data_IF_176961295671
#
_entry.id   IF_176961295671
#
_cell.length_a   1.000
_cell.length_b   1.000
_cell.length_c   1.000
_cell.angle_alpha   90.00
_cell.angle_beta   90.00
_cell.angle_gamma   90.00
#
_symmetry.space_group_name_H-M   'P 1'
#
loop_
_entity.id
_entity.type
_entity.pdbx_description
1 polymer ?
#
# COMPACT_ATOMS: atom_id res chain seq x y z
N UNK A 1 -21.51 -15.71 -9.57
CA UNK A 1 -20.42 -15.20 -9.26
C UNK A 1 -19.25 -16.32 -9.41
N UNK A 2 -18.47 -15.74 -9.88
CA UNK A 2 -16.96 -16.61 -9.99
C UNK A 2 -16.52 -16.88 -9.06
N UNK A 3 -16.53 -18.02 -8.61
CA UNK A 3 -15.78 -18.75 -7.26
C UNK A 3 -14.40 -18.29 -7.99
N UNK A 4 -13.55 -17.79 -6.65
CA UNK A 4 -12.32 -17.46 -6.81
C UNK A 4 -11.34 -18.50 -7.36
N UNK A 5 -10.55 -18.57 -8.38
CA UNK A 5 -9.75 -19.63 -8.57
C UNK A 5 -8.42 -19.60 -6.98
N UNK A 6 -8.37 -21.22 -6.92
CA UNK A 6 -7.74 -21.13 -5.84
C UNK A 6 -6.24 -20.35 -5.55
N UNK A 7 -5.70 -20.75 -7.33
CA UNK A 7 -4.52 -20.17 -7.44
C UNK A 7 -4.20 -18.57 -7.60
N UNK A 8 -5.17 -18.02 -7.33
CA UNK A 8 -5.49 -16.60 -7.18
C UNK A 8 -5.33 -15.91 -5.96
N UNK A 9 -4.87 -17.12 -4.64
CA UNK A 9 -5.18 -16.72 -3.30
C UNK A 9 -4.05 -17.10 -2.62
N UNK A 10 -3.54 -16.23 -2.16
CA UNK A 10 -1.93 -16.02 -1.60
C UNK A 10 -2.04 -15.94 0.22
N UNK A 11 -1.95 -17.25 0.54
CA UNK A 11 -1.76 -16.78 2.38
C UNK A 11 -0.55 -16.04 2.39
N UNK A 12 -0.97 -14.72 3.26
CA UNK A 12 0.27 -14.43 3.79
C UNK A 12 0.78 -14.62 5.26
N UNK A 13 0.14 -15.54 5.66
CA UNK A 13 0.78 -16.15 6.97
C UNK A 13 -0.84 -16.72 8.22
N UNK A 14 0.19 -17.64 9.13
CA UNK A 14 -1.08 -18.00 10.42
C UNK A 14 -0.40 -16.96 11.21
N UNK A 15 -1.34 -17.82 12.55
CA UNK A 15 -1.39 -17.29 13.69
C UNK A 15 -0.56 -18.30 14.56
N UNK A 16 -0.42 -19.31 13.96
CA UNK A 16 0.35 -20.62 14.89
C UNK A 16 1.67 -21.00 13.86
N UNK A 17 3.13 -21.04 14.21
CA UNK A 17 4.25 -20.79 13.60
C UNK A 17 4.35 -22.42 12.99
N UNK A 18 3.54 -23.32 13.53
CA UNK A 18 3.72 -24.34 12.70
C UNK A 18 3.15 -24.67 11.43
N UNK A 19 2.15 -23.76 11.28
CA UNK A 19 1.60 -23.48 10.17
C UNK A 19 2.26 -22.62 8.90
N UNK A 20 2.43 -21.23 10.08
CA UNK A 20 3.67 -20.46 9.13
C UNK A 20 4.87 -20.95 8.33
N UNK A 21 5.44 -22.11 8.92
CA UNK A 21 6.64 -22.63 8.55
C UNK A 21 6.35 -23.64 7.21
N UNK A 22 4.87 -24.52 7.59
CA UNK A 22 4.64 -25.09 6.12
C UNK A 22 4.26 -24.30 4.97
N UNK A 23 2.90 -23.25 5.26
CA UNK A 23 2.02 -22.63 4.78
C UNK A 23 2.55 -21.63 3.92
N UNK A 24 2.66 -20.62 4.46
CA UNK A 24 3.20 -19.42 4.48
C UNK A 24 3.60 -18.78 3.25
N UNK A 25 2.99 -17.87 2.35
CA UNK A 25 3.72 -16.96 1.03
C UNK A 25 3.25 -18.64 0.33
N UNK A 26 2.34 -19.42 0.15
CA UNK A 26 1.74 -20.28 -0.46
C UNK A 26 0.34 -19.80 -1.07
N UNK A 27 0.39 -20.37 -2.69
CA UNK A 27 -0.98 -20.27 -3.07
C UNK A 27 -1.87 -21.26 -2.49
N UNK A 28 -3.29 -21.30 -2.27
CA UNK A 28 -4.21 -22.00 -1.85
C UNK A 28 -4.12 -23.42 -2.59
N UNK A 29 -4.25 -23.14 -3.87
CA UNK A 29 -4.07 -24.42 -4.58
C UNK A 29 -3.01 -25.08 -4.70
N UNK A 30 -1.51 -24.29 -4.17
CA UNK A 30 -0.21 -25.38 -3.77
C UNK A 30 -0.96 -26.41 -2.35
N UNK A 31 -1.21 -25.16 -1.66
CA UNK A 31 -1.53 -26.38 -0.29
C UNK A 31 -2.90 -27.00 -0.34
N UNK A 32 -3.52 -26.89 -0.69
CA UNK A 32 -4.69 -27.81 -1.34
C UNK A 32 -3.94 -29.45 -1.98
N UNK A 33 -3.04 -28.91 -3.18
CA UNK A 33 -2.03 -30.06 -3.41
C UNK A 33 -1.37 -30.93 -2.22
N UNK A 34 -0.54 -30.15 -1.64
CA UNK A 34 -0.28 -30.50 -0.07
C UNK A 34 -0.95 -31.46 0.67
N UNK A 35 -2.70 -31.45 1.14
CA UNK A 35 -3.13 -31.86 1.94
C UNK A 35 -3.95 -33.42 1.39
N UNK A 36 -3.59 -32.68 -0.20
CA UNK A 36 -4.68 -33.66 -1.13
C UNK A 36 -5.68 -33.91 -1.24
N UNK A 37 -6.66 -32.73 -1.00
CA UNK A 37 -8.07 -31.73 -0.65
C UNK A 37 -8.50 -31.35 -1.83
N UNK A 38 -9.30 -31.21 -1.81
CA UNK A 38 -10.05 -29.95 -2.48
C UNK A 38 -9.67 -28.45 -1.79
N UNK A 39 -9.83 -27.72 -2.47
CA UNK A 39 -9.72 -25.96 -1.27
C UNK A 39 -10.56 -25.60 -0.68
N UNK A 40 -12.28 -25.59 -0.69
CA UNK A 40 -13.15 -25.79 0.43
C UNK A 40 -12.57 -26.55 1.35
N UNK A 41 -12.12 -27.65 1.51
CA UNK A 41 -11.90 -28.69 2.69
C UNK A 41 -10.49 -28.21 3.32
N UNK A 42 -9.68 -28.12 2.81
CA UNK A 42 -8.04 -27.07 3.05
C UNK A 42 -8.28 -26.17 3.74
N UNK A 43 -9.28 -25.21 3.51
CA UNK A 43 -9.33 -23.71 3.78
C UNK A 43 -9.91 -24.27 5.39
N UNK A 44 -11.46 -25.11 5.66
CA UNK A 44 -11.75 -25.31 6.52
C UNK A 44 -10.86 -26.10 7.46
N UNK A 45 -9.86 -26.76 7.14
CA UNK A 45 -8.61 -27.70 7.75
C UNK A 45 -7.78 -26.28 8.59
N UNK A 46 -7.42 -25.43 7.42
CA UNK A 46 -6.54 -24.71 7.74
C UNK A 46 -7.00 -23.57 8.83
N UNK A 47 -8.56 -23.40 8.84
CA UNK A 47 -8.93 -22.25 9.86
C UNK A 47 -9.20 -23.21 11.07
N UNK A 48 -9.64 -24.21 11.25
CA UNK A 48 -9.60 -25.54 12.72
C UNK A 48 -8.10 -25.39 12.80
N UNK A 49 -7.07 -25.64 12.42
CA UNK A 49 -6.11 -25.50 12.90
C UNK A 49 -4.82 -24.46 13.29
N UNK A 50 -5.38 -22.79 12.83
CA UNK A 50 -4.83 -22.01 13.21
C UNK A 50 -5.60 -21.70 14.33
N UNK A 51 -7.12 -22.28 14.57
CA UNK A 51 -7.72 -22.21 15.75
C UNK A 51 -7.38 -20.43 16.41
N UNK A 52 -7.50 -19.55 15.68
CA UNK A 52 -7.37 -17.86 15.57
C UNK A 52 -8.84 -17.63 15.88
N UNK A 53 -9.31 -16.23 16.87
CA UNK A 53 -9.99 -15.54 16.57
C UNK A 53 -10.06 -14.05 15.45
N UNK A 54 -9.02 -14.29 14.88
CA UNK A 54 -8.57 -13.11 13.92
C UNK A 54 -8.48 -13.75 12.42
N UNK A 55 -9.07 -13.35 11.25
CA UNK A 55 -9.15 -13.93 10.22
C UNK A 55 -7.83 -14.07 9.52
N UNK A 56 -7.35 -15.15 9.25
CA UNK A 56 -6.02 -15.42 7.93
C UNK A 56 -5.93 -14.85 7.14
N UNK A 57 -4.49 -13.84 7.00
CA UNK A 57 -4.16 -13.16 5.80
C UNK A 57 -4.32 -13.19 4.58
N UNK A 58 -4.84 -12.97 3.85
CA UNK A 58 -4.62 -13.61 2.24
C UNK A 58 -4.58 -12.18 1.22
N UNK A 59 -4.04 -12.57 -0.21
CA UNK A 59 -4.11 -11.92 -0.57
C UNK A 59 -4.87 -12.72 -1.70
N UNK A 60 -5.89 -11.59 -2.53
CA UNK A 60 -6.82 -12.27 -3.71
C UNK A 60 -6.30 -11.10 -4.96
N UNK A 61 -5.79 -12.02 -6.07
CA UNK A 61 -5.49 -11.81 -7.07
C UNK A 61 -6.63 -11.29 -8.02
N UNK A 62 -7.47 -10.75 -7.80
CA UNK A 62 -9.09 -10.38 -9.02
C UNK A 62 -8.63 -9.26 -9.65
N UNK A 63 -8.07 -8.52 -9.76
CA UNK A 63 -8.03 -7.01 -9.87
C UNK A 63 -6.99 -7.27 -11.70
N UNK A 64 -7.43 -6.71 -12.60
CA UNK A 64 -6.97 -7.09 -14.09
C UNK A 64 -6.28 -5.23 -13.95
N UNK A 65 -4.89 -5.47 -14.78
CA UNK A 65 -3.88 -4.46 -14.89
C UNK A 65 -4.87 -3.79 -15.88
N UNK A 66 -4.82 -4.37 -16.98
CA UNK A 66 -5.78 -3.11 -18.21
C UNK A 66 -6.89 -2.25 -17.55
N UNK A 67 -7.44 -3.27 -16.46
CA UNK A 67 -8.68 -2.39 -15.74
C UNK A 67 -8.26 -1.22 -14.90
N UNK A 68 -6.87 -1.57 -14.25
CA UNK A 68 -6.17 -0.53 -13.28
C UNK A 68 -5.66 1.04 -14.20
N UNK A 69 -4.92 0.31 -15.59
CA UNK A 69 -4.96 1.76 -16.38
C UNK A 69 -6.20 2.36 -16.74
N UNK A 70 -7.14 1.87 -17.09
CA UNK A 70 -8.46 2.64 -17.80
C UNK A 70 -8.46 3.08 -16.65
N UNK A 71 -8.57 2.61 -15.64
CA UNK A 71 -9.37 3.69 -14.10
C UNK A 71 -7.91 4.87 -13.87
N UNK A 72 -6.78 5.37 -14.17
CA UNK A 72 -5.88 5.60 -13.81
C UNK A 72 -5.98 6.56 -15.08
N UNK A 73 -6.27 6.67 -16.01
CA UNK A 73 -6.89 7.53 -17.19
C UNK A 73 -7.91 8.22 -17.22
N UNK A 74 -8.35 8.34 -15.96
CA UNK A 74 -9.65 8.93 -15.24
C UNK A 74 -8.98 10.25 -14.74
N UNK A 75 -9.59 11.84 -15.24
CA UNK A 75 -8.84 12.59 -14.63
C UNK A 75 -9.58 12.89 -13.07
N UNK A 76 -10.49 12.56 -13.10
CA UNK A 76 -10.68 12.52 -11.51
C UNK A 76 -10.91 11.34 -10.33
N UNK A 77 -9.90 10.45 -10.72
CA UNK A 77 -9.45 9.36 -10.21
C UNK A 77 -8.55 9.90 -9.07
N UNK A 78 -8.47 9.94 -7.71
CA UNK A 78 -7.16 10.34 -7.05
C UNK A 78 -6.30 9.19 -6.48
N UNK A 79 -5.69 9.32 -6.19
CA UNK A 79 -4.98 7.47 -5.48
C UNK A 79 -4.55 7.50 -4.32
N UNK A 80 -4.44 6.67 -3.79
CA UNK A 80 -4.93 6.32 -2.18
C UNK A 80 -3.34 4.55 -2.22
N UNK A 81 -2.95 4.20 -0.97
CA UNK A 81 -2.86 2.81 -1.01
C UNK A 81 -3.59 1.90 -0.03
N UNK A 82 -4.63 1.87 0.44
CA UNK A 82 -5.82 1.58 0.80
C UNK A 82 -4.42 0.41 1.93
N UNK A 83 -3.14 0.92 2.44
CA UNK A 83 -2.45 0.57 3.36
C UNK A 83 -2.22 0.81 4.58
N UNK A 84 -1.58 0.14 5.53
CA UNK A 84 -1.82 0.63 6.88
C UNK A 84 -0.76 0.94 7.50
N UNK A 85 -0.21 1.78 8.39
CA UNK A 85 0.59 2.50 8.53
C UNK A 85 1.61 1.91 9.70
N UNK A 86 2.44 1.13 8.90
CA UNK A 86 3.81 0.26 9.61
C UNK A 86 4.79 1.11 9.52
N UNK A 87 5.94 0.87 9.78
CA UNK A 87 7.73 0.69 9.16
C UNK A 87 7.70 -1.08 9.92
N UNK A 88 9.12 -0.93 8.94
CA UNK A 88 10.02 -2.60 8.91
C UNK A 88 10.62 -2.55 10.04
N UNK A 89 11.06 -1.29 10.68
CA UNK A 89 11.71 -1.59 12.37
C UNK A 89 10.54 -1.81 13.58
N UNK A 90 9.16 -1.85 13.39
CA UNK A 90 8.32 -2.10 13.99
C UNK A 90 8.13 -2.78 15.09
N UNK A 91 8.60 -3.20 16.13
CA UNK A 91 8.98 -4.20 17.04
C UNK A 91 7.54 -5.29 16.83
N UNK A 92 7.55 -6.53 16.41
CA UNK A 92 6.13 -7.56 16.01
C UNK A 92 6.16 -7.16 14.53
N UNK A 93 6.76 -6.94 13.71
CA UNK A 93 6.25 -6.50 12.57
C UNK A 93 6.31 -7.87 11.85
N UNK A 94 6.37 -8.37 12.20
CA UNK A 94 6.93 -10.60 11.70
C UNK A 94 5.32 -10.64 10.43
N UNK A 95 4.71 -10.29 10.00
CA UNK A 95 3.58 -10.70 8.81
C UNK A 95 4.07 -10.13 7.89
N UNK A 96 3.89 -10.80 7.08
CA UNK A 96 3.58 -10.64 5.41
C UNK A 96 2.37 -9.59 5.51
N UNK A 97 2.67 -8.28 4.09
CA UNK A 97 1.80 -7.71 4.14
C UNK A 97 1.69 -7.41 2.74
N UNK A 98 1.05 -6.49 2.04
CA UNK A 98 0.42 -6.09 0.78
C UNK A 98 1.79 -5.03 -0.01
N UNK A 99 2.28 -5.52 -0.93
CA UNK A 99 3.16 -4.53 -1.54
C UNK A 99 2.40 -3.20 -1.52
N UNK A 100 1.46 -2.87 -1.15
CA UNK A 100 0.96 -1.27 -1.84
C UNK A 100 0.88 -0.30 -0.23
N UNK A 101 1.38 -0.76 0.78
CA UNK A 101 1.72 -0.58 1.98
C UNK A 101 3.04 0.59 1.63
N UNK A 102 4.06 -0.31 0.90
CA UNK A 102 5.32 0.52 0.93
C UNK A 102 5.45 1.25 -0.25
N UNK A 103 4.67 0.50 -1.53
CA UNK A 103 5.30 1.06 -2.75
C UNK A 103 4.32 1.71 -3.46
N UNK A 104 2.83 2.04 -3.00
CA UNK A 104 2.03 2.20 -3.86
C UNK A 104 2.07 3.79 -4.74
N UNK A 105 2.16 5.08 -4.32
CA UNK A 105 2.85 5.87 -4.66
C UNK A 105 3.78 5.86 -5.35
N UNK A 106 4.84 5.41 -4.76
CA UNK A 106 6.40 5.29 -6.04
C UNK A 106 5.74 4.34 -6.77
N UNK A 107 5.12 3.19 -7.06
CA UNK A 107 4.98 2.67 -8.00
C UNK A 107 4.27 3.38 -8.84
N UNK A 108 3.15 4.04 -8.71
CA UNK A 108 2.25 4.95 -9.15
C UNK A 108 3.16 6.09 -10.30
N UNK A 109 3.46 7.14 -9.68
CA UNK A 109 4.92 7.66 -10.04
C UNK A 109 5.98 6.63 -11.33
N UNK A 110 6.62 6.20 -10.61
CA UNK A 110 7.40 5.44 -11.65
C UNK A 110 7.17 4.36 -13.12
N UNK A 111 6.42 3.43 -11.93
CA UNK A 111 5.25 2.70 -13.40
C UNK A 111 4.84 3.52 -14.40
N UNK A 112 3.21 3.67 -13.79
CA UNK A 112 1.99 4.18 -14.59
C UNK A 112 2.18 5.48 -15.14
N UNK A 113 3.28 6.40 -14.67
CA UNK A 113 3.60 7.77 -15.33
C UNK A 113 5.09 7.70 -15.98
N UNK A 114 5.73 7.10 -15.37
CA UNK A 114 7.30 7.28 -16.10
C UNK A 114 7.20 6.59 -17.14
N UNK A 115 7.06 5.46 -16.67
CA UNK A 115 7.58 3.73 -17.72
C UNK A 115 6.07 4.04 -18.86
N UNK A 116 5.07 3.69 -17.86
CA UNK A 116 3.83 3.65 -19.08
C UNK A 116 3.13 4.70 -19.64
N UNK A 117 3.92 5.86 -19.17
CA UNK A 117 3.33 7.20 -19.90
C UNK A 117 1.96 7.47 -20.14
N UNK A 118 1.09 7.28 -18.89
CA UNK A 118 -0.20 6.88 -18.86
C UNK A 118 -0.60 8.27 -18.81
N UNK A 119 0.19 9.44 -18.33
CA UNK A 119 -0.32 10.89 -17.97
C UNK A 119 1.18 11.18 -18.08
N UNK A 120 1.51 13.16 -17.62
CA UNK A 120 2.37 13.95 -17.53
C UNK A 120 2.68 13.27 -15.84
N UNK A 121 3.89 13.76 -15.58
CA UNK A 121 4.61 13.71 -14.26
C UNK A 121 3.94 14.98 -13.37
N UNK A 122 3.35 16.12 -13.71
CA UNK A 122 2.41 16.66 -13.16
C UNK A 122 0.95 16.51 -12.83
N UNK A 123 0.58 15.70 -13.76
CA UNK A 123 -0.93 15.41 -13.61
C UNK A 123 -0.88 14.16 -12.44
N UNK A 124 0.14 13.44 -12.49
CA UNK A 124 0.84 12.47 -11.84
C UNK A 124 0.27 12.81 -10.14
N UNK A 125 1.37 14.13 -10.07
CA UNK A 125 1.47 14.58 -8.52
C UNK A 125 0.23 15.29 -8.70
N UNK A 126 -0.74 15.65 -9.41
CA UNK A 126 -1.87 16.45 -9.07
C UNK A 126 -2.79 15.61 -8.40
N UNK A 127 -2.63 14.22 -8.37
CA UNK A 127 -4.05 13.23 -8.61
C UNK A 127 -3.42 12.53 -6.78
N UNK A 128 -2.23 13.01 -6.23
CA UNK A 128 -1.96 12.23 -5.22
C UNK A 128 -1.75 13.35 -3.94
N UNK A 129 -1.78 15.25 -4.43
CA UNK A 129 -2.45 16.34 -3.78
C UNK A 129 -3.20 17.06 -3.99
N UNK A 130 -3.59 17.50 -4.94
CA UNK A 130 -3.99 18.31 -5.14
C UNK A 130 -5.63 18.16 -5.08
N UNK A 131 -5.68 17.12 -6.30
CA UNK A 131 -6.92 16.57 -6.20
C UNK A 131 -7.84 16.02 -4.77
N UNK A 132 -7.03 14.53 -4.46
CA UNK A 132 -7.83 14.51 -2.91
C UNK A 132 -7.94 15.85 -2.23
N UNK A 133 -6.86 16.95 -2.06
CA UNK A 133 -7.13 17.95 -0.84
C UNK A 133 -8.71 18.54 -1.42
N UNK A 134 -8.65 18.99 -2.67
CA UNK A 134 -9.70 19.45 -2.92
C UNK A 134 -10.99 18.69 -2.74
N UNK A 135 -11.46 17.47 -2.88
CA UNK A 135 -12.23 16.64 -2.83
C UNK A 135 -12.82 16.55 -1.62
N UNK A 136 -11.56 15.78 -0.69
CA UNK A 136 -11.81 16.08 0.78
C UNK A 136 -11.89 17.80 1.57
N UNK A 137 -11.61 18.97 0.80
CA UNK A 137 -12.08 19.69 1.07
C UNK A 137 -11.01 20.62 2.29
N UNK A 138 -9.95 20.12 1.76
CA UNK A 138 -8.79 20.15 3.13
C UNK A 138 -8.49 21.40 2.39
N UNK A 139 -8.52 22.37 4.14
CA UNK A 139 -7.77 23.85 4.28
C UNK A 139 -5.96 23.33 4.04
N UNK A 140 -5.42 24.59 3.29
CA UNK A 140 -3.78 25.46 2.92
C UNK A 140 -3.05 24.13 2.67
N UNK A 141 -3.30 22.63 2.20
CA UNK A 141 -2.43 21.61 1.55
C UNK A 141 -2.94 21.27 0.21
N UNK A 142 -1.94 19.99 -0.44
CA UNK A 142 -1.68 19.42 -1.33
C UNK A 142 -1.34 20.95 -2.37
N UNK A 143 -0.90 21.67 -2.42
CA UNK A 143 -0.29 22.57 -3.42
C UNK A 143 0.85 23.58 -2.48
N UNK A 144 1.56 23.87 -3.24
CA UNK A 144 3.06 24.43 -2.93
C UNK A 144 2.71 26.33 -3.23
N UNK A 145 2.01 26.66 -1.87
CA UNK A 145 1.84 27.94 -2.21
C UNK A 145 1.90 28.65 -1.02
N UNK A 146 2.17 30.06 -0.52
CA UNK A 146 2.15 31.04 0.23
C UNK A 146 0.78 30.91 1.26
N UNK A 147 1.69 30.93 2.61
CA UNK A 147 0.73 30.21 3.55
C UNK A 147 -0.13 28.49 3.89
N UNK A 148 0.46 28.10 2.71
CA UNK A 148 0.08 26.56 2.87
C UNK A 148 1.22 26.05 4.40
N UNK A 149 0.39 24.74 4.42
CA UNK A 149 1.01 23.57 5.52
C UNK A 149 2.39 22.96 4.17
N UNK A 150 3.76 23.18 4.95
CA UNK A 150 4.93 22.47 4.30
C UNK A 150 4.48 21.10 4.37
N UNK A 151 4.01 20.21 3.68
CA UNK A 151 4.16 18.95 3.27
C UNK A 151 4.65 18.44 2.04
N UNK A 152 6.13 18.35 1.79
CA UNK A 152 6.95 18.31 0.89
C UNK A 152 7.65 17.10 0.69
N UNK A 153 7.25 16.55 -0.20
CA UNK A 153 8.17 15.27 -0.98
C UNK A 153 9.35 15.52 -1.94
N UNK A 154 10.70 15.94 -1.65
CA UNK A 154 11.62 15.75 -2.59
C UNK A 154 12.25 14.46 -3.29
N UNK A 155 12.07 14.19 -4.67
CA UNK A 155 12.63 12.59 -5.00
C UNK A 155 13.02 13.14 -6.46
N UNK A 156 13.54 12.03 -6.78
CA UNK A 156 14.44 11.53 -8.33
C UNK A 156 13.10 11.43 -8.89
N UNK A 157 12.47 11.71 -9.97
CA UNK A 157 11.87 11.27 -11.20
C UNK A 157 12.16 10.78 -11.63
N UNK A 158 13.61 10.22 -12.15
CA UNK A 158 14.21 9.06 -12.51
C UNK A 158 14.73 7.66 -12.04
N UNK A 159 14.64 8.29 -10.95
CA UNK A 159 14.46 6.81 -9.87
C UNK A 159 13.69 6.59 -8.92
N UNK A 160 12.50 7.65 -9.14
CA UNK A 160 10.99 6.82 -7.79
C UNK A 160 10.70 5.55 -8.49
N UNK A 161 10.55 4.85 -7.46
CA UNK A 161 9.92 3.30 -7.87
C UNK A 161 9.84 2.56 -6.42
N UNK A 162 8.72 1.62 -6.66
CA UNK A 162 8.71 0.81 -5.78
C UNK A 162 9.76 -0.30 -5.66
N UNK A 163 9.76 -0.94 -4.33
CA UNK A 163 10.74 -2.24 -4.59
C UNK A 163 10.18 -3.42 -3.84
N UNK A 164 8.67 -3.05 -2.91
CA UNK A 164 7.64 -3.89 -2.40
C UNK A 164 7.36 -5.05 -3.43
N UNK A 165 7.55 -6.64 -3.06
CA UNK A 165 6.82 -7.41 -4.09
C UNK A 165 6.00 -8.41 -3.03
N UNK A 166 5.40 -9.33 -3.79
CA UNK A 166 4.84 -10.24 -2.78
C UNK A 166 5.45 -10.88 -2.14
N UNK A 167 6.70 -10.97 -2.70
CA UNK A 167 7.48 -12.58 -1.93
C UNK A 167 8.27 -11.70 -0.33
N UNK A 168 8.64 -10.05 -1.49
CA UNK A 168 9.26 -8.92 -0.21
C UNK A 168 8.41 -7.84 -0.21
N UNK A 169 7.27 -7.99 0.78
CA UNK A 169 6.58 -6.63 0.90
C UNK A 169 7.00 -5.44 2.04
N UNK A 170 8.30 -5.77 2.61
CA UNK A 170 8.46 -5.01 3.58
C UNK A 170 9.71 -3.86 3.29
N UNK A 171 10.15 -3.80 1.64
CA UNK A 171 10.42 -2.69 0.74
C UNK A 171 10.65 -1.36 0.85
N UNK A 172 11.22 -0.54 1.41
CA UNK A 172 10.96 0.91 0.64
C UNK A 172 11.03 1.31 -0.67
N UNK A 173 10.43 2.24 -1.22
CA UNK A 173 10.58 2.87 -1.82
C UNK A 173 11.38 3.70 -2.74
N UNK A 174 12.37 3.81 -3.25
CA UNK A 174 13.43 3.89 -3.89
C UNK A 174 13.42 5.82 -4.59
N UNK A 175 14.43 6.67 -4.78
CA UNK A 175 14.32 7.80 -5.12
C UNK A 175 13.42 8.98 -4.46
N UNK A 176 13.43 8.72 -3.28
CA UNK A 176 12.97 9.21 -2.00
C UNK A 176 13.65 9.73 -1.35
N UNK A 177 14.11 11.62 -1.71
CA UNK A 177 15.17 12.22 -0.83
C UNK A 177 15.09 12.42 0.54
N UNK A 178 14.42 13.22 0.11
CA UNK A 178 13.57 14.16 1.62
C UNK A 178 12.38 14.23 1.63
N UNK A 179 11.68 14.14 2.72
CA UNK A 179 9.82 14.53 3.62
C UNK A 179 9.72 15.43 4.21
N UNK A 180 9.44 16.31 4.10
CA UNK A 180 8.48 17.22 5.17
C UNK A 180 7.36 17.31 5.76
N UNK A 181 6.98 17.09 6.75
CA UNK A 181 5.04 17.24 7.25
C UNK A 181 5.05 18.26 8.14
N UNK A 182 4.24 19.19 7.93
CA UNK A 182 4.71 20.35 8.38
C UNK A 182 5.28 21.38 8.85
N UNK A 183 6.00 21.26 8.02
CA UNK A 183 7.16 22.15 8.08
C UNK A 183 8.18 21.17 8.97
N UNK A 184 8.11 20.08 9.33
CA UNK A 184 9.47 19.45 10.04
C UNK A 184 9.66 18.03 9.30
N UNK A 185 11.09 18.45 8.67
CA UNK A 185 11.50 16.84 8.19
C UNK A 185 11.58 15.69 8.60
N UNK A 186 10.72 14.55 8.12
CA UNK A 186 10.78 13.61 8.39
C UNK A 186 11.49 12.51 7.83
N UNK A 187 11.89 12.92 6.63
CA UNK A 187 12.66 11.74 6.29
C UNK A 187 13.61 12.98 5.77
N UNK A 188 15.24 12.05 6.02
CA UNK A 188 16.49 12.85 5.11
C UNK A 188 17.41 11.95 4.50
N UNK A 189 17.74 12.20 3.29
CA UNK A 189 18.43 11.25 2.98
C UNK A 189 18.05 10.06 2.76
N UNK A 190 16.73 9.66 2.70
CA UNK A 190 15.81 8.41 2.47
C UNK A 190 15.88 8.05 3.82
N UNK A 191 16.31 8.87 5.00
CA UNK A 191 16.19 7.81 6.26
C UNK A 191 15.61 8.63 7.29
N UNK A 192 14.92 7.97 7.94
CA UNK A 192 13.77 8.74 8.56
C UNK A 192 14.16 9.35 9.96
N UNK A 193 13.96 10.66 10.32
CA UNK A 193 14.53 11.43 11.48
C UNK A 193 14.30 10.87 12.75
N UNK A 194 12.82 10.53 13.14
CA UNK A 194 12.62 10.23 14.49
C UNK A 194 11.40 10.87 14.58
N UNK A 195 10.97 12.24 13.91
CA UNK A 195 10.33 13.41 13.77
C UNK A 195 9.05 12.96 13.71
N UNK A 196 7.99 13.34 14.78
CA UNK A 196 6.42 13.10 14.50
C UNK A 196 5.35 14.31 14.49
N UNK A 197 5.46 14.92 13.56
CA UNK A 197 4.73 15.92 13.27
C UNK A 197 3.82 16.07 13.06
N UNK A 198 3.06 15.11 12.63
CA UNK A 198 1.93 14.45 12.22
C UNK A 198 0.75 14.83 12.90
N UNK A 199 -0.30 15.63 12.37
CA UNK A 199 -1.78 16.15 13.08
C UNK A 199 -2.91 15.21 12.77
N UNK A 200 -4.23 15.33 13.06
CA UNK A 200 -5.54 15.10 12.75
C UNK A 200 -5.79 15.61 11.79
N UNK A 201 -6.17 16.07 10.69
CA UNK A 201 -6.90 16.86 9.66
C UNK A 201 -8.38 16.79 9.68
N UNK A 202 -9.17 17.80 9.79
CA UNK A 202 -10.72 17.72 10.31
C UNK A 202 -11.18 18.21 9.07
N UNK A 203 -12.08 17.66 8.01
CA UNK A 203 -12.85 18.24 7.39
C UNK A 203 -13.73 19.41 7.44
N UNK A 204 -14.46 19.96 6.56
CA UNK A 204 -15.42 21.22 7.37
C UNK A 204 -16.86 21.18 7.82
N UNK A 205 -17.12 19.69 8.08
CA UNK A 205 -18.47 19.02 8.84
C UNK A 205 -17.47 19.27 10.22
N UNK A 206 -16.40 19.18 10.87
CA UNK A 206 -16.07 19.27 12.35
C UNK A 206 -16.15 20.76 13.04
N UNK A 207 -17.19 20.97 13.54
CA UNK A 207 -17.72 21.51 14.96
C UNK A 207 -16.80 21.78 16.15
N UNK A 208 -16.26 22.49 15.83
CA UNK A 208 -15.29 23.52 17.35
C UNK A 208 -16.20 22.72 18.23
N UNK A 209 -16.28 21.78 19.51
CA UNK A 209 -16.74 21.89 20.58
C UNK A 209 -16.29 22.81 21.77
#
# INVERSE_FOLDING_TARGET
>A
QKNSDPKDVLVLGFHQDSLNNLYRDKRLDEISKLHGKNADETLIDLILADNSSHPIPCIYFLIDEKNVQRMLQLPYVSICSDGVSIADEAPGNNYATHPRVYGSFARFLGKYVREEKLMSMEEGIRRMTSLPASNLKLSRRGKLESGFYADLVIFDSEKIQDRATFEDSHAYAEGVHHVFVNGVQVIKNGTHTGARPGRSIRGPGHKKR
#
